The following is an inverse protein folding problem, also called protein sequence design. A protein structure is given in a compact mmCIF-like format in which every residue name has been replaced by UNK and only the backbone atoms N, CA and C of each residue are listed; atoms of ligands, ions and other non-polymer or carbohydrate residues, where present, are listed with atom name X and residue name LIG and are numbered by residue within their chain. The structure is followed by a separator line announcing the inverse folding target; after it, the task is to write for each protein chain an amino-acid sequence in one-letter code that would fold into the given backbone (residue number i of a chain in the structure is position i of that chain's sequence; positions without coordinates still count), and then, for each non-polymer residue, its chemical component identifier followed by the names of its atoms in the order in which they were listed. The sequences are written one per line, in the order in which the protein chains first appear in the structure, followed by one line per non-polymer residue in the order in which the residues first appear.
data_IF_977474079609
#
_entry.id   IF_977474079609
#
_cell.length_a   1.000
_cell.length_b   1.000
_cell.length_c   1.000
_cell.angle_alpha   90.00
_cell.angle_beta   90.00
_cell.angle_gamma   90.00
#
_symmetry.space_group_name_H-M   'P 1'
#
loop_
_entity.id
_entity.type
_entity.pdbx_description
1 polymer ?
#
# COMPACT_ATOMS: atom_id res chain seq x y z
N UNK A 1 2.07 9.81 21.58
CA UNK A 1 1.34 9.27 23.15
C UNK A 1 -0.32 8.48 22.45
N UNK A 2 -0.57 8.72 21.19
CA UNK A 2 -2.07 8.42 20.73
C UNK A 2 -1.41 6.91 19.75
N UNK A 3 -0.23 6.44 19.50
CA UNK A 3 -0.18 5.10 18.65
C UNK A 3 -0.19 4.37 19.73
N UNK A 4 -0.40 4.87 21.47
CA UNK A 4 -0.16 3.72 22.41
C UNK A 4 -1.09 2.31 22.76
N UNK A 5 -2.05 3.30 22.20
CA UNK A 5 -3.60 2.62 23.17
C UNK A 5 -4.33 1.84 21.86
N UNK A 6 -4.41 1.14 20.77
CA UNK A 6 -4.95 0.34 20.07
C UNK A 6 -5.14 0.44 18.69
N UNK A 7 -4.10 1.52 18.48
CA UNK A 7 -3.75 1.97 16.86
C UNK A 7 -2.58 0.96 16.31
N UNK A 8 -3.07 0.00 15.47
CA UNK A 8 -1.93 -0.67 14.45
C UNK A 8 -1.19 -0.05 13.56
N UNK A 9 -1.42 1.18 13.28
CA UNK A 9 -0.95 2.08 12.11
C UNK A 9 -1.54 3.18 11.86
N UNK A 10 -0.89 3.95 10.69
CA UNK A 10 -1.35 5.62 9.83
C UNK A 10 -1.75 5.40 8.51
N UNK A 11 -2.48 6.05 8.62
CA UNK A 11 -3.09 6.48 6.85
C UNK A 11 -2.36 7.90 6.39
N UNK A 12 -1.60 7.74 5.56
CA UNK A 12 -1.07 9.25 5.21
C UNK A 12 -1.57 9.38 2.91
N UNK A 13 -1.94 10.22 3.16
CA UNK A 13 -2.24 11.26 2.00
C UNK A 13 -1.51 12.24 1.81
N UNK A 14 -0.43 12.10 0.68
CA UNK A 14 0.05 13.36 0.11
C UNK A 14 -0.34 14.28 -0.22
N UNK A 15 -1.32 14.33 -1.09
CA UNK A 15 -2.37 14.87 -1.80
C UNK A 15 -2.97 16.07 -1.05
N UNK A 16 -3.70 15.13 0.37
CA UNK A 16 -4.68 16.43 0.75
C UNK A 16 -3.54 17.59 1.79
N UNK A 17 -2.36 16.37 2.21
CA UNK A 17 -1.48 17.13 2.92
C UNK A 17 -0.53 18.20 2.79
N UNK A 18 -0.61 17.90 0.85
CA UNK A 18 0.33 18.84 0.05
C UNK A 18 1.79 18.86 0.60
N UNK A 19 2.37 17.38 0.99
CA UNK A 19 3.21 17.33 1.24
C UNK A 19 3.49 15.48 0.85
N UNK A 20 4.97 15.67 0.59
CA UNK A 20 5.34 14.24 0.50
C UNK A 20 5.73 13.43 1.66
N UNK A 21 5.40 12.32 2.05
CA UNK A 21 5.84 11.04 3.22
C UNK A 21 7.23 11.49 3.34
N UNK A 22 8.00 11.29 2.40
CA UNK A 22 9.45 11.72 2.69
C UNK A 22 9.78 13.00 3.63
N UNK A 23 8.52 14.11 3.59
CA UNK A 23 9.30 15.21 3.89
C UNK A 23 9.92 15.31 5.32
N UNK A 24 10.96 15.79 5.50
CA UNK A 24 11.39 15.24 7.18
C UNK A 24 10.75 15.72 8.33
N UNK A 25 9.31 17.10 8.43
CA UNK A 25 8.73 16.81 8.86
C UNK A 25 8.00 15.75 9.63
N UNK A 26 7.77 14.71 8.53
CA UNK A 26 7.17 13.54 9.31
C UNK A 26 8.19 12.52 9.91
N UNK A 27 9.63 12.37 9.80
CA UNK A 27 10.52 12.15 10.45
C UNK A 27 9.93 11.51 12.34
N UNK A 28 9.57 12.68 12.90
CA UNK A 28 9.12 11.56 14.50
C UNK A 28 8.17 11.07 14.81
N UNK A 29 7.47 11.27 13.32
CA UNK A 29 5.93 10.14 13.47
C UNK A 29 6.44 8.42 12.53
N UNK A 30 7.52 8.37 12.05
CA UNK A 30 8.00 7.77 11.06
C UNK A 30 8.89 7.25 12.75
N UNK A 31 9.43 7.42 12.49
CA UNK A 31 10.63 7.19 13.96
C UNK A 31 9.70 6.35 14.97
N UNK A 32 8.14 6.74 15.28
CA UNK A 32 7.38 5.81 16.24
C UNK A 32 7.23 4.70 15.65
N UNK A 33 6.43 5.10 13.79
CA UNK A 33 6.58 3.85 13.64
C UNK A 33 7.08 2.63 13.57
N UNK A 34 8.47 3.00 13.42
CA UNK A 34 9.78 2.04 13.09
C UNK A 34 9.95 1.36 14.64
N UNK A 35 10.17 2.20 15.58
CA UNK A 35 10.30 1.65 16.69
C UNK A 35 9.07 0.58 17.40
N UNK A 36 7.67 0.62 16.98
CA UNK A 36 6.36 0.09 17.32
C UNK A 36 6.37 -0.74 16.20
N UNK A 37 6.82 -1.07 15.15
CA UNK A 37 7.41 -1.88 13.92
C UNK A 37 5.53 -1.94 13.56
N UNK A 38 4.97 -0.83 13.55
CA UNK A 38 3.63 -0.80 12.99
C UNK A 38 3.83 -0.31 11.26
N UNK A 39 2.38 -0.08 10.96
CA UNK A 39 2.11 -0.31 9.72
C UNK A 39 1.99 1.26 9.10
N UNK A 40 2.10 1.65 7.73
CA UNK A 40 2.08 2.36 7.35
C UNK A 40 1.33 2.79 6.26
N UNK A 41 0.09 3.33 5.72
CA UNK A 41 -0.51 2.81 4.24
C UNK A 41 -0.44 4.53 3.67
N UNK A 42 0.42 4.51 2.49
CA UNK A 42 0.38 5.54 1.75
C UNK A 42 -0.40 5.44 0.10
N UNK A 43 -1.44 6.86 0.39
CA UNK A 43 -1.75 6.83 -0.76
C UNK A 43 -1.06 6.91 -1.80
N UNK A 44 -1.02 6.01 -2.97
CA UNK A 44 -0.24 6.17 -3.44
C UNK A 44 -0.90 6.62 -5.60
N UNK A 45 -0.86 7.47 -6.28
CA UNK A 45 -1.15 7.58 -8.01
C UNK A 45 -1.94 9.11 -7.93
N UNK A 46 -2.14 9.18 -8.57
CA UNK A 46 -3.08 10.69 -8.71
C UNK A 46 -4.25 10.58 -8.20
N UNK A 47 -4.65 12.20 -7.92
CA UNK A 47 -5.99 12.58 -7.38
C UNK A 47 -6.77 13.09 -8.76
N UNK A 48 -7.85 13.45 -8.32
CA UNK A 48 -8.63 13.96 -9.78
C UNK A 48 -8.30 15.32 -10.09
N UNK A 49 -8.08 16.20 -8.93
CA UNK A 49 -7.54 17.54 -8.80
C UNK A 49 -6.21 17.83 -9.67
N UNK A 50 -5.80 16.91 -10.67
CA UNK A 50 -4.71 17.48 -11.25
C UNK A 50 -3.60 17.57 -10.56
N UNK A 51 -3.21 17.72 -9.42
CA UNK A 51 -2.26 17.77 -8.27
C UNK A 51 -1.05 17.10 -9.08
N UNK A 52 0.06 17.12 -8.80
CA UNK A 52 1.36 16.75 -9.36
C UNK A 52 1.61 15.20 -8.77
N UNK A 53 2.24 14.46 -9.13
CA UNK A 53 2.35 12.97 -8.94
C UNK A 53 2.85 13.12 -7.77
N UNK A 54 4.00 14.65 -7.57
CA UNK A 54 4.94 14.66 -7.07
C UNK A 54 4.85 14.53 -5.58
N UNK A 55 3.61 14.50 -4.95
CA UNK A 55 3.25 14.25 -3.32
C UNK A 55 2.65 12.90 -3.03
N UNK A 56 2.15 12.32 -3.88
CA UNK A 56 1.57 10.83 -3.96
C UNK A 56 2.08 9.39 -4.66
N UNK A 57 3.45 9.92 -5.02
CA UNK A 57 4.61 8.84 -5.91
C UNK A 57 4.77 7.67 -5.16
N UNK A 58 4.71 7.04 -5.07
CA UNK A 58 5.34 5.25 -4.53
C UNK A 58 6.77 5.67 -4.51
N UNK A 59 7.20 6.37 -5.13
CA UNK A 59 8.96 6.78 -5.05
C UNK A 59 9.08 7.50 -3.61
N UNK A 60 8.39 8.17 -2.88
CA UNK A 60 8.64 8.62 -1.31
C UNK A 60 8.27 7.60 -0.73
N UNK A 61 6.98 6.69 -0.69
CA UNK A 61 6.29 5.59 0.51
C UNK A 61 7.72 4.89 0.34
N UNK A 62 8.30 4.31 -0.62
CA UNK A 62 9.71 3.32 -1.25
C UNK A 62 11.08 4.32 -0.32
N UNK A 63 11.21 5.32 -0.47
CA UNK A 63 12.41 6.30 0.50
C UNK A 63 11.78 5.71 1.49
N UNK A 64 11.05 6.29 2.18
CA UNK A 64 10.06 5.77 3.97
C UNK A 64 10.58 4.35 3.88
N UNK A 65 10.10 3.47 3.55
CA UNK A 65 10.51 1.76 3.32
C UNK A 65 12.01 1.60 3.71
N UNK A 66 13.06 2.39 3.17
CA UNK A 66 14.47 2.17 2.55
C UNK A 66 15.01 2.71 3.98
N UNK A 67 14.58 3.63 4.97
CA UNK A 67 14.86 4.50 5.78
C UNK A 67 14.74 4.13 7.02
N UNK A 68 13.16 3.07 7.29
CA UNK A 68 12.34 2.56 8.30
C UNK A 68 12.14 1.14 8.06
N UNK A 69 13.24 0.25 7.90
CA UNK A 69 13.13 -1.05 7.81
C UNK A 69 11.86 -2.08 8.55
N UNK A 70 11.30 -1.07 9.97
CA UNK A 70 10.80 -2.02 10.37
C UNK A 70 9.36 -1.61 10.43
N UNK A 71 9.14 -0.52 9.47
CA UNK A 71 7.98 -0.08 9.41
C UNK A 71 7.26 -1.05 8.02
N UNK A 72 5.74 -1.64 8.24
CA UNK A 72 5.55 -2.10 7.48
C UNK A 72 4.39 -0.83 6.38
N UNK A 73 5.43 -0.53 5.09
CA UNK A 73 4.52 0.47 4.14
C UNK A 73 4.15 -0.36 3.40
N UNK A 74 2.86 -0.06 3.23
CA UNK A 74 1.78 -0.71 2.74
C UNK A 74 1.51 0.55 1.29
N UNK A 75 2.16 0.25 -0.39
CA UNK A 75 0.93 1.10 -0.99
C UNK A 75 -0.18 0.85 -1.10
N UNK A 76 -0.70 2.09 -1.44
CA UNK A 76 -2.12 1.95 -1.50
C UNK A 76 -2.49 1.99 -2.89
N UNK A 77 -3.33 1.36 -3.56
CA UNK A 77 -3.92 1.57 -4.93
C UNK A 77 -2.81 1.08 -5.89
N UNK A 78 -2.21 -0.38 -5.48
CA UNK A 78 -1.15 -1.22 -5.82
C UNK A 78 -0.04 -0.31 -6.52
N UNK A 79 0.26 0.57 -5.41
CA UNK A 79 1.60 1.73 -5.33
C UNK A 79 1.03 2.79 -7.02
N UNK A 80 0.03 2.48 -7.82
CA UNK A 80 -0.64 3.77 -8.63
C UNK A 80 -1.60 2.86 -9.29
N UNK A 81 -2.83 3.93 -10.23
CA UNK A 81 -3.86 3.15 -10.69
C UNK A 81 -3.60 3.01 -12.15
N UNK A 82 -2.26 3.22 -12.75
CA UNK A 82 -1.73 3.08 -14.11
C UNK A 82 -1.14 1.70 -14.57
N UNK A 83 -1.46 0.71 -14.58
CA UNK A 83 -0.67 -0.66 -15.13
C UNK A 83 0.67 -0.52 -15.34
N UNK A 84 0.92 0.83 -15.87
CA UNK A 84 3.04 0.89 -15.62
C UNK A 84 3.54 1.30 -14.95
N UNK A 85 2.93 2.24 -13.64
CA UNK A 85 3.34 2.48 -12.86
C UNK A 85 3.06 1.34 -11.51
N UNK A 86 2.13 0.19 -11.77
CA UNK A 86 1.88 -0.59 -10.84
C UNK A 86 3.19 -1.92 -11.16
N UNK A 87 3.51 -2.21 -12.47
CA UNK A 87 4.87 -2.64 -12.86
C UNK A 87 6.26 -2.11 -12.03
N UNK A 88 6.00 -0.85 -12.04
CA UNK A 88 7.04 0.18 -11.59
C UNK A 88 7.15 -0.36 -10.54
N UNK A 89 5.95 -0.26 -9.38
CA UNK A 89 6.19 -0.10 -8.11
C UNK A 89 6.84 -1.58 -7.74
N UNK A 90 6.11 -2.48 -7.94
CA UNK A 90 6.26 -4.16 -7.95
C UNK A 90 7.56 -4.37 -7.89
N UNK A 91 8.02 -4.22 -9.12
CA UNK A 91 9.60 -4.60 -9.41
C UNK A 91 10.69 -3.66 -8.25
N UNK A 92 10.47 -2.04 -7.73
CA UNK A 92 10.86 -1.22 -7.21
C UNK A 92 10.80 -2.04 -6.05
N UNK A 93 10.24 -3.29 -5.39
CA UNK A 93 9.26 -3.62 -3.74
C UNK A 93 10.29 -4.79 -3.97
N UNK A 94 11.14 -5.67 -4.99
CA UNK A 94 11.57 -6.94 -4.84
C UNK A 94 12.27 -6.86 -3.85
N UNK A 95 13.68 -5.90 -3.71
CA UNK A 95 14.83 -5.65 -2.44
C UNK A 95 13.76 -5.26 -1.39
N UNK A 96 13.00 -5.12 -1.13
CA UNK A 96 12.72 -4.82 0.27
C UNK A 96 11.44 -5.62 1.05
N UNK A 97 11.83 -5.87 2.29
CA UNK A 97 10.59 -7.49 2.71
C UNK A 97 9.84 -6.49 3.14
N UNK A 98 9.55 -5.16 3.75
CA UNK A 98 8.63 -4.54 4.59
C UNK A 98 7.55 -3.51 3.64
N UNK A 99 7.73 -3.63 2.45
CA UNK A 99 7.25 -3.48 1.35
C UNK A 99 5.44 -4.07 0.99
N UNK A 100 4.63 -3.88 1.01
CA UNK A 100 3.15 -4.39 0.64
C UNK A 100 2.16 -3.57 0.01
N UNK A 101 1.31 -4.37 -0.98
CA UNK A 101 0.77 -3.60 -1.58
C UNK A 101 -0.76 -3.80 -1.21
N UNK A 102 -2.07 -3.02 -1.26
CA UNK A 102 -3.20 -2.63 -1.51
C UNK A 102 -3.88 -2.94 -2.29
N UNK A 103 -4.97 -3.72 -2.45
CA UNK A 103 -5.88 -3.61 -3.91
C UNK A 103 -6.96 -2.72 -4.85
N UNK A 104 -7.23 -1.73 -3.47
CA UNK A 104 -7.97 -0.54 -3.60
C UNK A 104 -7.81 0.06 -5.45
N UNK A 105 -8.81 1.02 -5.30
CA UNK A 105 -8.71 1.73 -6.39
C UNK A 105 -9.58 1.46 -7.51
N UNK A 106 -8.22 1.93 -8.83
CA UNK A 106 -9.22 1.07 -10.52
C UNK A 106 -8.63 0.37 -10.52
N UNK A 107 -9.23 -1.11 -11.11
CA UNK A 107 -9.11 -2.41 -11.43
C UNK A 107 -8.68 -2.22 -12.89
N UNK A 108 -7.33 -2.04 -12.37
CA UNK A 108 -6.55 -2.16 -14.11
C UNK A 108 -6.53 -4.48 -14.16
N UNK A 109 -6.56 -4.33 -15.28
CA UNK A 109 -6.36 -6.30 -15.34
C UNK A 109 -5.14 -6.24 -15.01
N UNK A 110 -4.85 -8.05 -14.48
CA UNK A 110 -3.49 -8.73 -14.03
C UNK A 110 -2.43 -7.44 -13.41
N UNK A 111 -3.15 -6.91 -12.59
CA UNK A 111 -1.99 -6.32 -11.58
C UNK A 111 -1.89 -7.16 -9.97
N UNK A 112 -3.26 -7.48 -10.14
CA UNK A 112 -2.90 -8.56 -8.55
C UNK A 112 -1.89 -9.88 -8.68
N UNK A 113 -2.14 -10.76 -10.03
CA UNK A 113 -1.31 -11.71 -11.09
C UNK A 113 -0.06 -11.21 -10.99
N UNK A 114 0.38 -9.97 -11.12
CA UNK A 114 1.54 -9.82 -11.56
C UNK A 114 2.44 -9.86 -9.97
N UNK A 115 1.55 -9.10 -8.96
CA UNK A 115 1.90 -8.68 -7.83
C UNK A 115 2.51 -9.93 -7.56
N UNK A 116 1.50 -10.71 -7.28
CA UNK A 116 1.41 -12.09 -6.80
C UNK A 116 2.62 -12.59 -7.30
N UNK A 117 2.80 -12.72 -8.93
CA UNK A 117 4.20 -13.32 -9.77
C UNK A 117 5.34 -13.00 -9.02
N UNK A 118 5.37 -12.21 -8.51
CA UNK A 118 6.78 -11.14 -8.21
C UNK A 118 7.84 -10.72 -7.28
N UNK A 119 6.38 -11.02 -6.48
CA UNK A 119 6.20 -10.71 -4.81
C UNK A 119 6.13 -11.89 -3.80
N UNK A 120 5.11 -12.33 -4.34
CA UNK A 120 4.44 -13.53 -3.40
C UNK A 120 2.35 -13.06 -3.10
N UNK A 121 2.05 -13.74 -2.68
CA UNK A 121 1.05 -13.41 -1.72
C UNK A 121 0.97 -12.62 -0.94
N UNK A 122 1.73 -13.34 -0.22
CA UNK A 122 2.11 -12.58 1.29
C UNK A 122 1.87 -11.44 1.37
N UNK A 123 2.49 -10.68 0.13
CA UNK A 123 2.27 -8.94 0.16
C UNK A 123 1.71 -8.56 -0.42
N UNK A 124 0.60 -8.81 -0.54
CA UNK A 124 -0.38 -8.18 -1.24
C UNK A 124 -1.75 -7.97 -0.26
N UNK A 125 -2.09 -7.36 -0.02
CA UNK A 125 -3.95 -7.01 1.12
C UNK A 125 -5.01 -6.66 0.00
N UNK A 126 -6.13 -7.19 0.52
CA UNK A 126 -7.21 -6.58 0.12
C UNK A 126 -7.89 -5.25 0.58
N UNK A 127 -7.97 -4.18 -0.01
CA UNK A 127 -8.25 -3.22 -0.25
C UNK A 127 -9.99 -2.83 -0.77
N UNK A 128 -10.93 -1.62 -0.46
CA UNK A 128 -11.82 -1.28 -1.59
C UNK A 128 -11.51 0.18 -1.33
N UNK A 129 -11.58 0.92 -0.71
CA UNK A 129 -10.79 2.58 -0.76
C UNK A 129 -12.49 2.57 -0.29
N UNK A 130 -13.73 2.02 -0.21
CA UNK A 130 -15.10 2.27 0.24
C UNK A 130 -15.33 3.96 1.36
N UNK A 131 -15.69 4.79 0.89
CA UNK A 131 -16.78 4.67 -0.09
C UNK A 131 -16.67 5.18 -1.54
N UNK A 132 -15.50 5.43 -1.66
CA UNK A 132 -15.08 6.09 -3.25
C UNK A 132 -14.80 4.80 -4.14
N UNK A 133 -14.40 3.66 -3.62
CA UNK A 133 -14.95 2.74 -4.34
C UNK A 133 -15.61 1.81 -4.24
N UNK A 134 -16.60 0.87 -5.01
CA UNK A 134 -17.57 0.28 -4.78
C UNK A 134 -16.75 -1.20 -4.26
N UNK A 135 -16.94 -1.61 -2.89
CA UNK A 135 -16.49 -2.75 -2.50
C UNK A 135 -16.59 -4.04 -3.32
N UNK A 136 -18.03 -4.09 -4.11
CA UNK A 136 -18.09 -5.17 -4.55
C UNK A 136 -17.16 -5.62 -6.03
N UNK A 137 -16.75 -4.34 -6.83
CA UNK A 137 -15.74 -4.04 -7.80
C UNK A 137 -14.57 -4.27 -7.25
N UNK A 138 -13.97 -4.06 -6.18
CA UNK A 138 -12.72 -4.47 -5.63
C UNK A 138 -12.80 -5.90 -5.24
N UNK A 139 -13.91 -6.57 -4.21
CA UNK A 139 -13.63 -7.95 -4.11
C UNK A 139 -13.61 -8.94 -5.59
N UNK A 140 -14.82 -8.55 -6.55
CA UNK A 140 -14.61 -9.51 -7.42
C UNK A 140 -13.08 -8.73 -8.50
N UNK A 141 -12.56 -7.75 -8.29
CA UNK A 141 -11.08 -7.26 -8.89
C UNK A 141 -10.23 -8.45 -8.40
N UNK A 142 -10.50 -9.29 -7.18
CA UNK A 142 -9.75 -10.17 -6.78
C UNK A 142 -9.82 -11.73 -6.57
N UNK A 143 -11.40 -12.03 -6.44
CA UNK A 143 -11.98 -12.84 -7.09
C UNK A 143 -11.83 -13.39 -8.38
N UNK A 144 -11.57 -12.58 -9.44
CA UNK A 144 -11.87 -12.97 -10.85
C UNK A 144 -10.40 -13.39 -10.84
N UNK A 145 -9.42 -12.96 -10.42
CA UNK A 145 -7.41 -12.62 -10.17
C UNK A 145 -7.05 -14.26 -10.74
N UNK A 146 -6.28 -14.36 -11.30
CA UNK A 146 -5.81 -15.28 -12.06
C UNK A 146 -4.90 -16.16 -11.19
N UNK A 147 -5.02 -16.31 -9.73
CA UNK A 147 -4.03 -17.02 -8.89
C UNK A 147 -4.62 -18.00 -8.20
N UNK A 148 -4.23 -18.58 -7.03
CA UNK A 148 -4.47 -19.68 -6.39
C UNK A 148 -5.23 -19.52 -5.74
N UNK A 149 -5.98 -20.19 -5.18
CA UNK A 149 -7.40 -20.36 -4.05
C UNK A 149 -6.45 -19.74 -2.50
N UNK A 150 -5.28 -20.06 -2.03
CA UNK A 150 -4.79 -20.14 -1.28
C UNK A 150 -3.34 -18.31 -1.35
N UNK A 151 -3.44 -17.84 -2.41
CA UNK A 151 -3.37 -17.04 -2.62
C UNK A 151 -4.12 -15.33 -2.42
N UNK A 152 -5.50 -15.82 -2.82
CA UNK A 152 -6.58 -15.24 -2.63
C UNK A 152 -6.98 -15.11 -1.23
N UNK A 153 -7.04 -16.27 -0.47
CA UNK A 153 -7.21 -16.04 1.09
C UNK A 153 -6.17 -15.34 1.84
N UNK A 154 -4.33 -15.41 1.69
CA UNK A 154 -3.85 -14.37 2.23
C UNK A 154 -4.33 -12.88 1.33
N UNK A 155 -4.33 -12.51 0.51
CA UNK A 155 -4.68 -11.30 -0.20
C UNK A 155 -6.59 -10.75 0.51
N UNK A 156 -7.34 -11.26 0.96
CA UNK A 156 -8.49 -11.29 1.43
C UNK A 156 -8.40 -10.92 2.77
N UNK A 157 -7.97 -11.79 4.06
CA UNK A 157 -7.49 -11.82 5.46
C UNK A 157 -6.08 -12.01 6.07
N UNK A 158 -5.66 -13.17 5.73
CA UNK A 158 -4.40 -13.87 6.68
C UNK A 158 -3.28 -12.71 6.40
N UNK A 159 -3.43 -11.87 5.67
CA UNK A 159 -1.86 -11.09 5.70
C UNK A 159 -2.29 -9.75 6.41
N UNK A 160 -3.58 -9.39 6.55
CA UNK A 160 -4.22 -8.36 7.10
C UNK A 160 -3.74 -9.09 8.61
N UNK A 161 -4.87 -9.80 8.85
CA UNK A 161 -4.29 -10.58 10.52
C UNK A 161 -2.86 -10.60 10.71
N UNK A 162 -2.13 -10.91 9.93
CA UNK A 162 -0.83 -10.77 10.35
C UNK A 162 -0.06 -9.82 10.85
N UNK A 163 -0.21 -8.63 9.90
CA UNK A 163 0.14 -7.34 10.02
C UNK A 163 -0.36 -6.45 11.29
N UNK A 164 -1.45 -7.04 11.58
CA UNK A 164 -2.29 -6.38 12.10
C UNK A 164 -3.26 -6.77 13.16
N UNK A 165 -2.38 -7.84 13.55
CA UNK A 165 -2.75 -8.79 15.03
C UNK A 165 -2.00 -9.12 15.79
#
# INVERSE_FOLDING_TARGET
KELGDGLSGVKFHGVFENRSIADPIYEPILEVLDKKKSSLLVHCGRFKDGSPESNSSYLHALQVAKKFSNINVIFGHMGGNDTGIVKSAVNAAKEFSNIYFETSGISTPLRVEYAVEVLGSERVLFGSDFPWCSYRSMYWGVEDALVSEEAKENIFSKNFLRLFT
#
